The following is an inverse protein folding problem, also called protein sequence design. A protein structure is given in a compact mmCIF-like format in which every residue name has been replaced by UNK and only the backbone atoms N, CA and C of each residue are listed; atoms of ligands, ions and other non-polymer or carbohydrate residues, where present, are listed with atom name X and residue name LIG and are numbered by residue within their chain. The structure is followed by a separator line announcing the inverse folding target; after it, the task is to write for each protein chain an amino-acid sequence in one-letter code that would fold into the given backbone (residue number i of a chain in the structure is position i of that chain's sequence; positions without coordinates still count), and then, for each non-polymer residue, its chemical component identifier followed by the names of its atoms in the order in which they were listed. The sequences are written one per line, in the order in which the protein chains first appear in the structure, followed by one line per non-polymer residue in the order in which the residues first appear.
data_IF_603296196632
#
_entry.id   IF_603296196632
#
_cell.length_a   1.000
_cell.length_b   1.000
_cell.length_c   1.000
_cell.angle_alpha   90.00
_cell.angle_beta   90.00
_cell.angle_gamma   90.00
#
_symmetry.space_group_name_H-M   'P 1'
#
loop_
_entity.id
_entity.type
_entity.pdbx_description
1 polymer ?
#
# COMPACT_ATOMS: atom_id res chain seq x y z
N UNK A 1 4.20 -6.79 20.14
CA UNK A 1 4.63 -7.47 18.53
C UNK A 1 3.15 -8.09 18.37
N UNK A 2 1.76 -7.44 18.69
CA UNK A 2 0.68 -7.50 18.48
C UNK A 2 -0.10 -6.11 17.70
N UNK A 3 0.30 -5.20 17.13
CA UNK A 3 0.20 -4.11 16.86
C UNK A 3 -0.42 -4.48 15.27
N UNK A 4 0.33 -4.49 14.26
CA UNK A 4 0.63 -4.61 13.25
C UNK A 4 -0.69 -5.68 12.09
N UNK A 5 -1.12 -6.93 13.37
CA UNK A 5 -2.03 -8.08 13.51
C UNK A 5 -2.92 -7.22 13.67
N UNK A 6 -3.28 -6.67 14.29
CA UNK A 6 -4.92 -6.53 15.39
C UNK A 6 -5.59 -4.91 14.65
N UNK A 7 -4.36 -4.20 14.43
CA UNK A 7 -5.27 -2.49 13.86
C UNK A 7 -4.73 -2.74 12.62
N UNK A 8 -5.44 -2.08 11.74
CA UNK A 8 -5.27 -1.41 10.14
C UNK A 8 -3.91 -0.75 10.56
N UNK A 9 -3.92 0.09 11.78
CA UNK A 9 -2.43 1.18 11.44
C UNK A 9 -3.16 2.31 10.43
N UNK A 10 -4.21 2.79 10.61
CA UNK A 10 -4.33 3.75 9.54
C UNK A 10 -5.13 3.53 8.60
N UNK A 11 -4.42 2.09 7.50
CA UNK A 11 -4.53 2.10 6.44
C UNK A 11 -5.65 1.17 6.10
N UNK A 12 -7.04 1.84 5.66
CA UNK A 12 -8.46 0.95 5.68
C UNK A 12 -8.45 -0.02 4.50
N UNK A 13 -7.15 0.20 3.09
CA UNK A 13 -7.23 -0.11 2.02
C UNK A 13 -5.96 -0.10 1.19
N UNK A 14 -5.90 -1.58 0.59
CA UNK A 14 -4.14 -1.57 -0.01
C UNK A 14 -4.39 -1.47 -1.33
N UNK A 15 -4.14 -0.78 -2.75
CA UNK A 15 -4.27 -1.31 -4.10
C UNK A 15 -3.20 -1.71 -4.80
N UNK A 16 -3.23 -2.75 -5.53
CA UNK A 16 -1.65 -3.20 -6.12
C UNK A 16 -2.19 -3.04 -7.61
N UNK A 17 -1.15 -1.51 -8.40
CA UNK A 17 -0.84 -1.44 -9.24
C UNK A 17 0.05 -1.58 -9.92
N UNK A 18 -0.39 -1.36 -11.22
CA UNK A 18 1.33 -1.60 -12.16
C UNK A 18 2.17 -0.35 -11.70
N UNK A 19 3.90 -0.19 -11.69
CA UNK A 19 4.15 0.99 -11.31
C UNK A 19 3.88 2.28 -12.48
N UNK A 20 3.56 2.09 -13.92
CA UNK A 20 2.81 2.98 -14.66
C UNK A 20 1.85 3.66 -14.44
N UNK A 21 1.42 2.93 -13.28
CA UNK A 21 -0.21 3.73 -13.15
C UNK A 21 -0.21 4.09 -11.74
N UNK A 22 0.97 4.39 -10.98
CA UNK A 22 0.95 4.61 -9.34
C UNK A 22 0.67 5.98 -9.42
N UNK A 23 1.21 6.67 -10.10
CA UNK A 23 1.05 8.00 -9.78
C UNK A 23 -0.67 8.66 -10.39
N UNK A 24 -1.35 7.36 -11.37
CA UNK A 24 -2.41 8.39 -11.64
C UNK A 24 -3.44 7.50 -10.82
N UNK A 25 -3.32 6.69 -10.24
CA UNK A 25 -4.03 6.26 -8.95
C UNK A 25 -3.72 6.36 -7.77
N UNK A 26 -2.71 7.30 -7.42
CA UNK A 26 -2.31 8.30 -6.30
C UNK A 26 -3.34 10.08 -6.89
N UNK A 27 -3.16 10.18 -7.64
CA UNK A 27 -4.09 11.82 -8.36
C UNK A 27 -5.14 11.20 -8.49
N UNK A 28 -5.73 10.47 -8.71
CA UNK A 28 -6.95 9.53 -8.65
C UNK A 28 -7.61 9.32 -7.05
N UNK A 29 -7.17 8.76 -6.57
CA UNK A 29 -7.67 8.94 -4.48
C UNK A 29 -7.87 10.34 -4.51
N UNK A 30 -6.35 10.85 -4.71
CA UNK A 30 -6.49 12.58 -3.66
C UNK A 30 -7.52 13.55 -4.34
N UNK A 31 -7.93 13.27 -5.29
CA UNK A 31 -9.22 13.80 -6.18
C UNK A 31 -10.39 13.66 -5.82
N UNK A 32 -10.27 12.38 -4.88
CA UNK A 32 -11.03 12.20 -4.25
C UNK A 32 -11.59 12.31 -3.21
N UNK A 33 -10.36 13.04 -2.39
CA UNK A 33 -10.16 13.10 -0.84
C UNK A 33 -9.44 12.40 -0.41
N UNK A 34 -9.17 11.17 -0.45
CA UNK A 34 -8.28 10.40 0.10
C UNK A 34 -6.81 10.11 -0.13
N UNK A 35 -6.52 10.59 1.17
CA UNK A 35 -5.28 10.56 1.39
C UNK A 35 -4.22 8.93 1.18
N UNK A 36 -3.65 8.45 0.36
CA UNK A 36 -2.94 7.92 -0.36
C UNK A 36 -1.02 8.02 -0.66
N UNK A 37 -0.49 6.97 -0.11
CA UNK A 37 0.71 6.81 -0.09
C UNK A 37 1.28 5.44 -0.94
N UNK A 38 2.51 5.63 -1.31
CA UNK A 38 3.27 4.18 -1.83
C UNK A 38 3.64 3.46 -0.72
N UNK A 39 2.98 2.07 -0.24
CA UNK A 39 3.04 1.75 0.95
C UNK A 39 4.43 0.33 0.29
N UNK A 40 4.61 0.17 -0.75
CA UNK A 40 5.99 -0.62 -1.24
C UNK A 40 5.71 -1.20 -2.62
N UNK A 41 6.59 -2.10 -2.90
CA UNK A 41 6.92 -2.39 -4.05
C UNK A 41 7.17 -4.32 -3.91
N UNK A 42 5.90 -4.92 -5.14
CA UNK A 42 5.57 -6.10 -4.98
C UNK A 42 7.12 -6.48 -5.81
N UNK A 43 8.29 -7.23 -5.20
CA UNK A 43 8.96 -8.00 -5.97
C UNK A 43 8.99 -9.34 -6.12
N UNK A 44 9.99 -10.11 -6.59
CA UNK A 44 10.06 -11.57 -6.81
C UNK A 44 10.61 -11.98 -5.08
N UNK A 45 10.18 -12.49 -4.05
CA UNK A 45 10.62 -13.33 -3.48
C UNK A 45 10.18 -15.13 -3.04
N UNK A 46 11.26 -15.14 -2.17
CA UNK A 46 11.11 -16.91 -1.30
C UNK A 46 9.61 -16.54 -0.69
N UNK A 47 9.10 -17.80 0.30
CA UNK A 47 8.43 -18.18 1.03
C UNK A 47 7.77 -16.91 2.34
N UNK A 48 8.39 -15.69 1.94
CA UNK A 48 7.99 -14.90 3.55
C UNK A 48 8.41 -13.41 3.19
N UNK A 49 7.31 -12.41 3.50
CA UNK A 49 7.08 -10.89 3.74
C UNK A 49 8.34 -10.80 4.27
N UNK A 50 9.12 -9.81 3.97
CA UNK A 50 9.86 -9.18 4.82
C UNK A 50 9.89 -7.43 5.24
N UNK A 51 9.10 -6.86 6.64
CA UNK A 51 8.68 -5.63 6.80
C UNK A 51 10.34 -5.34 7.42
N UNK A 52 10.83 -4.33 7.07
CA UNK A 52 12.31 -3.70 7.08
C UNK A 52 11.95 -1.98 8.59
#
# INVERSE_FOLDING_TARGET
HDMFNTFNMGVGMVMVVSPNTADAALSALKAEGIDAYACGEIVHGGEKIVLA
#
